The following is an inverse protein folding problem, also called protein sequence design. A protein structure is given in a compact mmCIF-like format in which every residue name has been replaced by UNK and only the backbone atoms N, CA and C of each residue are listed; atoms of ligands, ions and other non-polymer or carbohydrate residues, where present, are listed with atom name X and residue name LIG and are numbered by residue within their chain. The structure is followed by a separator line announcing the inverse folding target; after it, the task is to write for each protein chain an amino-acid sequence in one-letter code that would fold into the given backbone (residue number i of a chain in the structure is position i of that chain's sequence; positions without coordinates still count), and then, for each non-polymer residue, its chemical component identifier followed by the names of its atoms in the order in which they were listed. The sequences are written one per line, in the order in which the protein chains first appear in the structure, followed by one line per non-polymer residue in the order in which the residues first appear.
data_IF_561189049360
#
_entry.id   IF_561189049360
#
_cell.length_a   1.000
_cell.length_b   1.000
_cell.length_c   1.000
_cell.angle_alpha   90.00
_cell.angle_beta   90.00
_cell.angle_gamma   90.00
#
_symmetry.space_group_name_H-M   'P 1'
#
loop_
_entity.id
_entity.type
_entity.pdbx_description
1 polymer ?
#
# COMPACT_ATOMS: atom_id res chain seq x y z
N UNK A 1 -3.74 -16.45 1.88
CA UNK A 1 -3.21 -17.07 3.11
C UNK A 1 -3.85 -16.43 4.42
N UNK A 2 -3.96 -15.36 4.74
CA UNK A 2 -4.41 -14.86 6.30
C UNK A 2 -5.41 -15.22 6.67
N UNK A 3 -6.59 -15.85 5.83
CA UNK A 3 -8.29 -16.07 6.32
C UNK A 3 -8.05 -17.60 5.57
N UNK A 4 -7.46 -17.84 4.95
CA UNK A 4 -7.67 -19.92 4.67
C UNK A 4 -8.40 -20.44 5.80
N UNK A 5 -8.65 -20.69 6.89
CA UNK A 5 -8.88 -21.47 7.69
C UNK A 5 -10.17 -20.33 8.64
N UNK A 6 -10.41 -19.21 8.20
CA UNK A 6 -11.49 -18.71 8.77
C UNK A 6 -13.27 -18.83 8.00
N UNK A 7 -14.17 -18.41 8.40
CA UNK A 7 -15.27 -18.42 7.72
C UNK A 7 -15.66 -17.46 6.21
N UNK A 8 -14.75 -16.33 6.40
CA UNK A 8 -14.54 -15.55 5.23
C UNK A 8 -13.15 -16.14 5.29
N UNK A 9 -13.17 -16.46 3.93
CA UNK A 9 -11.68 -16.86 3.41
C UNK A 9 -11.29 -15.47 2.35
N UNK A 10 -11.37 -14.46 2.53
CA UNK A 10 -10.40 -13.60 1.74
C UNK A 10 -10.75 -13.30 0.18
N UNK A 11 -12.43 -14.42 -0.15
CA UNK A 11 -12.52 -13.77 -2.06
C UNK A 11 -13.40 -12.76 -1.87
N UNK A 12 -12.73 -11.86 -2.82
CA UNK A 12 -13.96 -10.39 -3.10
C UNK A 12 -14.71 -11.43 -4.18
N UNK A 13 -16.32 -11.08 -3.54
CA UNK A 13 -17.81 -11.70 -4.56
C UNK A 13 -17.32 -11.44 -5.69
N UNK A 14 -17.60 -12.62 -6.36
CA UNK A 14 -17.40 -13.06 -8.00
C UNK A 14 -17.86 -12.28 -9.08
N UNK A 15 -18.52 -11.06 -8.68
CA UNK A 15 -18.97 -9.84 -10.00
C UNK A 15 -18.10 -8.63 -10.04
N UNK A 16 -17.02 -8.48 -8.83
CA UNK A 16 -16.66 -7.26 -8.88
C UNK A 16 -15.31 -7.36 -10.03
N UNK A 17 -15.20 -6.96 -11.08
CA UNK A 17 -13.83 -7.04 -12.27
C UNK A 17 -12.90 -6.49 -11.37
N UNK A 18 -12.74 -5.50 -10.16
CA UNK A 18 -11.58 -4.67 -9.85
C UNK A 18 -11.21 -4.82 -8.33
N UNK A 19 -10.19 -5.20 -8.19
CA UNK A 19 -9.66 -4.84 -6.88
C UNK A 19 -9.97 -2.88 -6.49
N UNK A 20 -9.50 -2.15 -7.71
CA UNK A 20 -9.46 -0.78 -7.31
C UNK A 20 -10.75 -0.36 -7.56
N UNK A 21 -12.03 -0.39 -6.64
CA UNK A 21 -13.45 -0.06 -6.82
C UNK A 21 -13.78 0.00 -5.43
N UNK A 22 -15.47 0.04 -5.32
CA UNK A 22 -16.33 0.09 -4.40
C UNK A 22 -15.97 -1.42 -4.15
N UNK A 23 -15.18 -1.87 -3.30
CA UNK A 23 -14.68 -3.35 -3.12
C UNK A 23 -15.34 -4.28 -2.72
N UNK A 24 -16.13 -3.58 -1.10
CA UNK A 24 -17.23 -4.39 -0.49
C UNK A 24 -18.15 -3.61 -0.32
N UNK A 25 -19.34 -3.85 -0.90
CA UNK A 25 -20.69 -3.09 -0.58
C UNK A 25 -21.02 -2.84 0.84
N UNK A 26 -20.78 -3.26 1.74
CA UNK A 26 -20.89 -3.61 3.13
C UNK A 26 -19.70 -3.10 4.14
N UNK A 27 -19.28 -2.10 5.24
CA UNK A 27 -18.40 -1.54 5.51
C UNK A 27 -18.49 -2.21 6.95
N UNK A 28 -17.29 -3.62 6.77
CA UNK A 28 -16.82 -4.39 7.84
C UNK A 28 -15.46 -4.51 8.21
N UNK A 29 -15.16 -5.47 9.13
CA UNK A 29 -13.96 -6.05 9.65
C UNK A 29 -12.98 -6.22 8.38
N UNK A 30 -13.45 -7.16 7.56
CA UNK A 30 -12.79 -7.80 6.62
C UNK A 30 -12.76 -6.90 5.38
N UNK A 31 -13.74 -5.87 5.15
CA UNK A 31 -13.57 -5.00 4.43
C UNK A 31 -12.20 -4.19 4.53
N UNK A 32 -11.98 -3.50 5.93
CA UNK A 32 -11.64 -2.71 6.58
C UNK A 32 -9.57 -3.26 6.31
N UNK A 33 -9.52 -4.57 6.56
CA UNK A 33 -8.37 -5.40 6.12
C UNK A 33 -8.19 -5.17 4.76
N UNK A 34 -9.00 -5.44 3.59
CA UNK A 34 -8.67 -5.61 2.26
C UNK A 34 -8.33 -4.27 1.89
N UNK A 35 -8.67 -2.93 2.42
CA UNK A 35 -8.59 -2.17 2.09
C UNK A 35 -6.53 -1.89 2.57
N UNK A 36 -6.55 -1.61 3.13
CA UNK A 36 -5.23 -1.67 4.59
C UNK A 36 -3.89 -2.54 3.23
N UNK A 37 -3.97 -4.39 3.70
CA UNK A 37 -3.49 -5.17 2.49
C UNK A 37 -3.18 -4.23 1.45
N UNK A 38 -4.48 -3.93 0.45
CA UNK A 38 -4.24 -3.69 -0.64
C UNK A 38 -3.49 -2.19 -1.14
N UNK A 39 -3.51 -1.22 0.04
CA UNK A 39 -2.66 -0.13 0.14
C UNK A 39 -1.10 -0.42 0.20
N UNK A 40 -0.81 -1.15 1.37
CA UNK A 40 0.21 -1.65 1.39
C UNK A 40 0.79 -2.65 0.69
N UNK A 41 0.13 -3.50 0.18
CA UNK A 41 0.83 -4.53 -1.07
C UNK A 41 1.40 -3.17 -2.43
N UNK A 42 0.11 -2.23 -3.17
CA UNK A 42 0.61 -1.48 -3.72
C UNK A 42 2.22 -0.99 -3.04
N UNK A 43 2.09 -0.44 -2.30
CA UNK A 43 3.58 0.12 -1.60
C UNK A 43 4.58 -0.17 -1.50
N UNK A 44 4.63 -1.57 -1.21
CA UNK A 44 5.68 -2.63 -1.21
C UNK A 44 5.60 -2.82 -2.78
N UNK A 45 4.85 -3.35 -3.84
CA UNK A 45 5.45 -3.52 -4.75
C UNK A 45 5.67 -2.79 -5.50
N UNK A 46 5.39 -1.39 -5.45
CA UNK A 46 6.41 -0.01 -6.33
C UNK A 46 7.88 -0.11 -5.39
N UNK A 47 7.68 0.03 -4.01
CA UNK A 47 9.29 0.06 -3.62
C UNK A 47 9.95 -0.76 -4.36
N UNK A 48 9.63 -2.11 -4.31
CA UNK A 48 10.70 -3.63 -4.97
C UNK A 48 11.07 -3.14 -6.20
N UNK A 49 9.90 -2.50 -6.65
CA UNK A 49 9.95 -2.38 -8.68
C UNK A 49 11.29 -1.53 -8.75
N UNK A 50 11.17 -0.15 -8.02
CA UNK A 50 12.02 0.29 -7.96
C UNK A 50 13.41 0.53 -7.46
N UNK A 51 13.67 -0.47 -6.26
CA UNK A 51 14.90 -1.15 -6.09
C UNK A 51 15.36 -1.98 -7.16
N UNK A 52 14.66 -3.08 -7.65
CA UNK A 52 15.26 -3.98 -8.49
C UNK A 52 15.71 -3.25 -9.86
N UNK A 53 15.62 -1.97 -10.03
CA UNK A 53 15.57 -0.93 -11.49
C UNK A 53 14.64 -1.56 -12.34
N UNK A 54 13.35 -1.91 -12.27
CA UNK A 54 12.41 -2.33 -13.63
C UNK A 54 11.53 -0.90 -13.61
N UNK A 55 12.29 0.26 -12.93
CA UNK A 55 10.58 1.22 -13.26
C UNK A 55 11.71 2.27 -13.53
N UNK A 56 11.95 3.63 -14.64
CA UNK A 56 12.67 4.26 -15.07
C UNK A 56 11.96 5.86 -13.96
N UNK A 57 11.03 5.53 -13.60
CA UNK A 57 9.94 6.89 -12.66
C UNK A 57 10.75 6.52 -11.39
N UNK A 58 11.87 5.91 -11.35
CA UNK A 58 12.39 6.27 -9.70
C UNK A 58 13.71 5.23 -9.44
N UNK A 59 14.05 5.56 -7.87
CA UNK A 59 15.49 4.88 -7.75
C UNK A 59 15.58 4.75 -6.78
N UNK A 60 16.55 3.69 -6.56
CA UNK A 60 17.05 3.86 -4.78
C UNK A 60 17.37 4.71 -4.22
N UNK A 61 16.80 4.52 -2.83
CA UNK A 61 17.29 5.56 -1.46
C UNK A 61 18.13 5.59 -1.16
N UNK A 62 18.96 6.81 -1.50
CA UNK A 62 20.77 6.91 -1.40
C UNK A 62 20.90 8.25 -0.33
N UNK A 63 19.87 8.77 0.55
CA UNK A 63 20.16 9.53 1.40
C UNK A 63 21.22 9.12 2.43
N UNK A 64 21.04 7.97 2.78
CA UNK A 64 22.41 7.88 3.55
C UNK A 64 23.64 6.90 2.84
N UNK A 65 24.64 7.20 2.80
CA UNK A 65 25.40 6.53 2.06
C UNK A 65 26.95 6.99 2.63
N UNK A 66 28.10 5.83 2.08
CA UNK A 66 29.66 5.92 2.83
C UNK A 66 30.33 5.44 4.15
N UNK A 67 30.73 5.41 4.57
CA UNK A 67 31.91 5.26 6.01
C UNK A 67 30.91 5.64 7.00
N UNK A 68 30.78 4.98 7.83
CA UNK A 68 29.87 5.21 9.19
C UNK A 68 31.36 5.65 9.70
N UNK A 69 31.02 5.87 11.40
CA UNK A 69 32.14 6.19 12.25
C UNK A 69 32.61 4.75 12.89
N UNK A 70 31.67 3.77 12.85
CA UNK A 70 32.09 2.46 13.88
C UNK A 70 32.80 1.55 12.50
N UNK A 71 33.33 2.39 11.60
CA UNK A 71 34.11 1.97 10.21
C UNK A 71 33.56 0.55 9.17
N UNK A 72 32.01 0.62 9.58
CA UNK A 72 31.16 -0.45 8.31
C UNK A 72 30.89 0.55 7.53
N UNK A 73 30.54 0.47 6.22
CA UNK A 73 29.81 1.53 5.24
C UNK A 73 28.38 1.31 4.63
N UNK A 74 27.85 2.25 4.61
CA UNK A 74 26.41 2.18 3.65
C UNK A 74 26.86 1.96 2.42
N UNK A 75 26.14 0.65 2.16
CA UNK A 75 26.31 0.61 0.10
C UNK A 75 24.91 -0.41 -0.58
N UNK A 76 25.03 -0.68 -1.95
CA UNK A 76 23.77 -1.44 -2.22
C UNK A 76 22.69 -0.16 -2.42
N UNK A 77 21.05 -0.97 -2.64
CA UNK A 77 20.18 0.31 -3.20
C UNK A 77 19.43 -0.32 -2.01
N UNK A 78 18.82 1.14 -0.81
CA UNK A 78 18.45 1.09 -0.41
C UNK A 78 16.73 1.47 -1.09
N UNK A 79 15.86 0.76 -0.10
CA UNK A 79 14.61 0.48 -0.70
C UNK A 79 13.75 2.08 -0.73
N UNK A 80 13.03 2.51 -1.97
CA UNK A 80 12.35 3.98 -1.85
C UNK A 80 10.87 3.85 -1.16
N UNK A 81 11.37 3.09 0.36
CA UNK A 81 9.78 3.25 0.96
C UNK A 81 8.84 4.45 0.70
N UNK A 82 9.45 5.78 1.23
CA UNK A 82 8.59 7.16 1.01
C UNK A 82 7.94 6.82 -0.78
N UNK A 83 9.03 6.69 -1.72
CA UNK A 83 8.22 6.52 -2.90
C UNK A 83 7.43 5.66 -2.87
N UNK A 84 7.03 4.63 -2.34
CA UNK A 84 6.23 3.28 -3.06
C UNK A 84 4.91 3.78 -2.01
N UNK A 85 4.90 4.73 -0.88
CA UNK A 85 3.91 4.96 0.15
C UNK A 85 3.26 6.11 -0.66
N UNK A 86 3.98 7.13 -1.16
CA UNK A 86 3.50 7.99 -1.61
C UNK A 86 2.78 7.45 -3.32
N UNK A 87 3.13 7.10 -4.24
CA UNK A 87 2.66 6.37 -5.21
C UNK A 87 2.00 5.68 -4.74
N UNK A 88 1.37 4.80 -3.77
CA UNK A 88 0.14 3.83 -3.24
C UNK A 88 -1.22 5.04 -2.69
N UNK A 89 -0.53 5.96 -2.03
CA UNK A 89 -1.77 7.02 -1.64
C UNK A 89 -2.40 7.42 -2.61
N UNK A 90 -1.41 7.87 -4.00
CA UNK A 90 -1.83 8.82 -5.53
C UNK A 90 -2.87 7.55 -5.67
N UNK A 91 -2.31 6.40 -6.02
CA UNK A 91 -3.15 5.24 -6.75
C UNK A 91 -4.34 4.69 -5.41
N UNK A 92 -4.31 4.24 -4.85
CA UNK A 92 -5.20 3.67 -4.31
C UNK A 92 -6.35 4.81 -3.56
N UNK A 93 -6.16 5.84 -2.95
CA UNK A 93 -6.42 6.70 -2.14
C UNK A 93 -7.60 7.64 -3.50
N UNK A 94 -6.95 8.08 -4.61
CA UNK A 94 -7.72 8.24 -5.76
C UNK A 94 -8.95 7.55 -6.07
N UNK A 95 -8.87 6.49 -5.44
CA UNK A 95 -10.42 5.83 -6.31
C UNK A 95 -11.49 6.02 -5.33
N UNK A 96 -11.20 6.44 -4.10
CA UNK A 96 -11.82 6.88 -2.85
C UNK A 96 -12.31 8.00 -3.19
N UNK A 97 -11.35 9.32 -3.50
CA UNK A 97 -11.80 10.48 -3.86
C UNK A 97 -12.45 10.56 -5.30
N UNK A 98 -12.39 10.02 -6.26
CA UNK A 98 -13.41 9.69 -6.92
C UNK A 98 -14.44 9.70 -7.19
N UNK A 99 -14.49 8.40 -6.40
CA UNK A 99 -15.63 7.47 -6.70
C UNK A 99 -16.64 7.93 -5.70
N UNK A 100 -16.37 8.61 -4.18
CA UNK A 100 -17.09 8.84 -3.18
C UNK A 100 -16.81 10.20 -2.36
N UNK A 101 -18.30 10.73 -2.49
CA UNK A 101 -18.47 12.40 -1.86
C UNK A 101 -17.74 12.50 -0.50
N UNK A 102 -17.19 13.66 -0.66
CA UNK A 102 -16.36 14.25 0.53
C UNK A 102 -16.55 13.79 1.90
N UNK A 103 -17.91 14.48 2.60
CA UNK A 103 -18.71 13.85 3.74
C UNK A 103 -18.99 12.39 3.58
N UNK A 104 -18.70 11.14 2.87
CA UNK A 104 -18.98 10.19 3.07
C UNK A 104 -18.29 9.42 4.21
N UNK A 105 -18.98 9.05 5.18
CA UNK A 105 -18.24 8.03 5.87
C UNK A 105 -17.23 6.69 5.94
N UNK A 106 -17.92 6.25 4.55
CA UNK A 106 -16.80 5.34 4.09
C UNK A 106 -15.73 5.73 3.54
N UNK A 107 -15.87 6.97 2.40
CA UNK A 107 -14.80 7.08 2.19
C UNK A 107 -13.82 7.44 3.40
N UNK A 108 -13.94 8.50 4.93
CA UNK A 108 -13.06 8.23 5.59
C UNK A 108 -12.54 7.19 6.32
N UNK A 109 -13.14 6.05 6.65
CA UNK A 109 -12.88 4.90 7.12
C UNK A 109 -12.18 4.21 6.20
N UNK A 110 -12.41 4.33 4.46
CA UNK A 110 -11.16 3.54 3.63
C UNK A 110 -9.98 4.14 3.78
N UNK A 111 -9.69 5.58 3.74
CA UNK A 111 -9.06 6.37 3.84
C UNK A 111 -8.28 6.04 4.58
N UNK A 112 -8.65 5.97 6.34
CA UNK A 112 -7.87 6.07 7.63
C UNK A 112 -7.66 4.53 7.30
N UNK A 113 -8.15 3.31 6.75
CA UNK A 113 -7.62 1.91 6.61
C UNK A 113 -6.19 1.90 5.83
N UNK A 114 -6.70 2.69 4.58
CA UNK A 114 -5.37 2.43 3.28
C UNK A 114 -4.16 3.05 3.97
N UNK A 115 -4.34 4.43 4.94
CA UNK A 115 -3.27 4.99 5.83
C UNK A 115 -2.40 3.73 6.71
N UNK A 116 -3.40 3.10 7.68
CA UNK A 116 -3.07 2.43 8.53
C UNK A 116 -2.01 1.05 8.03
N UNK A 117 -2.67 0.40 6.30
CA UNK A 117 -1.67 -0.18 6.02
C UNK A 117 -0.59 0.28 5.21
N UNK A 118 -0.37 1.10 4.76
CA UNK A 118 0.70 2.10 4.35
C UNK A 118 1.82 2.25 5.42
N UNK A 119 1.21 2.13 6.74
CA UNK A 119 1.94 2.77 7.98
C UNK A 119 2.88 1.49 8.44
N UNK A 120 2.74 0.32 8.04
CA UNK A 120 3.32 -0.96 8.75
C UNK A 120 4.84 -1.10 7.40
N UNK A 121 4.42 -0.36 6.59
CA UNK A 121 6.31 -0.59 5.26
C UNK A 121 6.70 0.35 5.32
N UNK A 122 6.86 0.96 6.32
CA UNK A 122 7.86 1.98 6.94
C UNK A 122 8.51 1.37 8.45
N UNK A 123 8.21 0.54 8.70
CA UNK A 123 9.07 -0.64 9.84
C UNK A 123 9.29 -1.90 9.00
#
# INVERSE_FOLDING_TARGET
EQFQTRKWNCSIMAGGNSIFGPMIKKASRESAFISGITAAGVAYATTESCAEGRSDHCRCDNSIRGLTEEGWSWGGCNRPISYGIWFSMLFIDMVEVKVRKKRDPRRAMNLHNNRAGREIIRH
#
